data_IF_185252485788
#
_entry.id   IF_185252485788
#
_cell.length_a   1.000
_cell.length_b   1.000
_cell.length_c   1.000
_cell.angle_alpha   90.00
_cell.angle_beta   90.00
_cell.angle_gamma   90.00
#
_symmetry.space_group_name_H-M   'P 1'
#
loop_
_entity.id
_entity.type
_entity.pdbx_description
1 polymer ?
#
# COMPACT_ATOMS: atom_id res chain seq x y z
N UNK A 1 2.95 -24.29 59.56
CA UNK A 1 4.04 -24.26 58.60
C UNK A 1 4.11 -25.56 57.28
N UNK A 2 3.67 -25.06 56.11
CA UNK A 2 3.71 -26.02 54.99
C UNK A 2 4.65 -24.73 54.13
N UNK A 3 5.53 -25.46 53.64
CA UNK A 3 6.63 -25.04 52.71
C UNK A 3 6.04 -24.94 50.96
N UNK A 4 6.50 -23.44 50.76
CA UNK A 4 5.64 -23.02 49.58
C UNK A 4 7.33 -23.64 48.65
N UNK A 5 6.83 -24.86 47.63
CA UNK A 5 7.60 -24.82 46.21
C UNK A 5 7.13 -23.86 44.97
N UNK A 6 7.86 -23.29 44.70
CA UNK A 6 7.97 -22.32 43.36
C UNK A 6 8.48 -23.33 42.30
N UNK A 7 8.07 -23.75 41.14
CA UNK A 7 8.69 -23.85 39.84
C UNK A 7 9.75 -22.79 39.09
N UNK A 8 10.59 -23.07 39.37
CA UNK A 8 11.60 -22.46 39.00
C UNK A 8 11.96 -21.88 36.67
N UNK A 9 12.48 -21.23 36.82
CA UNK A 9 11.83 -20.81 35.33
C UNK A 9 12.97 -21.20 33.74
N UNK A 10 12.09 -21.79 33.35
CA UNK A 10 13.01 -22.26 32.33
C UNK A 10 13.63 -21.78 31.62
N UNK A 11 15.01 -21.53 31.61
CA UNK A 11 16.34 -21.17 30.76
C UNK A 11 16.73 -21.61 30.07
N UNK A 12 16.37 -21.73 28.47
CA UNK A 12 16.65 -22.84 27.40
C UNK A 12 16.74 -22.24 25.80
N UNK A 13 17.28 -20.76 26.32
CA UNK A 13 17.08 -20.36 25.06
C UNK A 13 19.02 -19.19 24.69
N UNK A 14 19.70 -19.43 25.36
CA UNK A 14 20.94 -19.03 25.46
C UNK A 14 22.07 -19.54 24.43
N UNK A 15 21.98 -21.55 24.37
CA UNK A 15 22.96 -22.09 24.02
C UNK A 15 23.23 -22.11 22.02
N UNK A 16 22.48 -21.77 21.16
CA UNK A 16 22.62 -21.85 20.21
C UNK A 16 23.73 -20.94 19.58
N UNK A 17 23.33 -19.71 20.38
CA UNK A 17 24.67 -18.69 20.26
C UNK A 17 25.85 -18.45 20.18
N UNK A 18 26.57 -19.09 21.36
CA UNK A 18 27.46 -19.45 21.59
C UNK A 18 28.50 -20.53 21.23
N UNK A 19 27.47 -21.04 20.13
CA UNK A 19 28.59 -22.35 19.59
C UNK A 19 28.84 -21.90 18.11
N UNK A 20 28.24 -21.11 17.63
CA UNK A 20 28.72 -20.38 16.26
C UNK A 20 29.95 -19.61 16.66
N UNK A 21 30.38 -19.09 17.90
CA UNK A 21 31.51 -18.32 18.17
C UNK A 21 33.15 -18.78 18.70
N UNK A 22 33.14 -20.12 18.59
CA UNK A 22 33.96 -20.45 18.82
C UNK A 22 34.75 -22.10 17.62
N UNK A 23 34.05 -22.07 16.83
CA UNK A 23 34.63 -22.83 15.49
C UNK A 23 34.78 -21.19 14.25
N UNK A 24 35.86 -21.03 13.96
CA UNK A 24 35.58 -19.33 12.83
C UNK A 24 35.59 -20.23 11.55
N UNK A 25 34.37 -20.61 11.32
CA UNK A 25 33.37 -20.66 10.40
C UNK A 25 32.71 -19.37 9.39
N UNK A 26 33.20 -19.04 8.82
CA UNK A 26 32.44 -17.91 7.90
C UNK A 26 30.87 -18.29 7.81
N UNK A 27 30.31 -17.66 7.56
CA UNK A 27 28.45 -17.45 7.21
C UNK A 27 28.21 -18.32 5.98
N UNK A 28 28.97 -18.68 5.28
CA UNK A 28 28.90 -19.69 4.23
C UNK A 28 27.47 -21.02 4.15
N UNK A 29 27.53 -20.95 5.17
CA UNK A 29 26.49 -22.35 5.35
C UNK A 29 24.99 -22.19 5.42
N UNK A 30 24.37 -20.63 5.11
CA UNK A 30 23.38 -20.31 5.36
C UNK A 30 22.89 -20.32 3.47
N UNK A 31 23.29 -20.42 3.19
CA UNK A 31 22.95 -20.45 1.18
C UNK A 31 23.21 -21.75 0.65
N UNK A 32 23.58 -22.70 1.23
CA UNK A 32 23.91 -23.88 0.50
C UNK A 32 22.35 -25.41 0.52
N UNK A 33 21.70 -24.67 1.63
CA UNK A 33 20.05 -25.75 1.70
C UNK A 33 19.21 -25.86 0.68
N UNK A 34 18.81 -24.73 0.03
CA UNK A 34 18.18 -24.97 -1.62
C UNK A 34 18.54 -25.98 -2.52
N UNK A 35 18.51 -27.05 -2.16
CA UNK A 35 18.80 -28.03 -3.38
C UNK A 35 18.23 -29.13 -3.19
N UNK A 36 16.71 -28.91 -2.79
CA UNK A 36 15.65 -29.76 -3.05
C UNK A 36 14.25 -29.47 -3.19
N UNK A 37 13.39 -29.34 -3.56
CA UNK A 37 12.41 -28.94 -3.87
C UNK A 37 11.53 -29.56 -2.78
N UNK A 38 10.75 -28.88 -2.02
CA UNK A 38 10.24 -29.68 -0.56
C UNK A 38 9.26 -30.61 -0.91
N UNK A 39 9.29 -31.15 -0.17
CA UNK A 39 8.12 -32.59 0.06
C UNK A 39 6.76 -32.22 0.00
N UNK A 40 5.75 -32.72 -0.52
CA UNK A 40 4.35 -32.39 -0.26
C UNK A 40 4.30 -32.28 1.27
N UNK A 41 4.93 -33.02 1.96
CA UNK A 41 4.54 -33.04 3.58
C UNK A 41 5.15 -32.01 4.69
N UNK A 42 6.41 -31.45 3.95
CA UNK A 42 6.94 -30.13 4.37
C UNK A 42 6.37 -29.57 3.65
N UNK A 43 5.59 -28.80 2.85
CA UNK A 43 4.90 -27.70 2.12
C UNK A 43 3.64 -27.48 2.87
N UNK A 44 3.11 -28.34 3.30
CA UNK A 44 1.68 -28.57 4.20
C UNK A 44 1.84 -28.51 5.63
N UNK A 45 3.32 -28.76 6.25
CA UNK A 45 3.81 -28.77 7.43
C UNK A 45 3.97 -27.06 7.35
N UNK A 46 4.66 -26.45 6.84
CA UNK A 46 4.69 -24.76 6.44
C UNK A 46 3.76 -24.63 6.55
N UNK A 47 2.49 -24.83 5.61
CA UNK A 47 1.56 -23.60 4.98
C UNK A 47 0.74 -23.99 6.84
N UNK A 48 0.56 -25.06 7.11
CA UNK A 48 -0.12 -25.47 8.55
C UNK A 48 0.77 -23.83 9.71
N UNK A 49 2.08 -24.08 9.91
CA UNK A 49 2.64 -22.82 10.49
C UNK A 49 2.56 -21.87 10.58
N UNK A 50 2.29 -21.60 8.57
CA UNK A 50 2.29 -20.03 8.27
C UNK A 50 1.14 -19.44 8.88
N UNK A 51 -0.66 -20.59 8.55
CA UNK A 51 -1.65 -20.24 9.02
C UNK A 51 -2.18 -19.97 10.18
N UNK A 52 -1.03 -20.91 11.37
CA UNK A 52 -1.32 -20.23 12.68
C UNK A 52 -0.46 -19.20 13.04
N UNK A 53 0.02 -18.51 12.46
CA UNK A 53 1.21 -17.49 13.13
C UNK A 53 2.23 -17.80 14.02
N UNK A 54 2.66 -16.35 14.66
CA UNK A 54 3.55 -16.81 16.10
C UNK A 54 4.79 -16.50 15.28
N UNK A 55 5.64 -17.69 16.45
CA UNK A 55 6.85 -18.20 16.14
C UNK A 55 7.17 -18.66 14.82
N UNK A 56 6.58 -19.64 14.78
CA UNK A 56 6.50 -20.84 13.83
C UNK A 56 6.65 -20.28 12.42
N UNK A 57 5.02 -19.34 12.09
CA UNK A 57 5.15 -18.34 10.99
C UNK A 57 6.55 -17.68 10.65
N UNK A 58 6.93 -17.34 11.52
CA UNK A 58 8.06 -16.63 11.62
C UNK A 58 9.44 -17.34 10.97
N UNK A 59 9.71 -18.80 11.38
CA UNK A 59 10.85 -19.63 11.25
C UNK A 59 10.14 -19.95 9.67
N UNK A 60 9.14 -20.41 9.67
CA UNK A 60 8.38 -20.32 7.96
C UNK A 60 9.08 -19.51 7.13
N UNK A 61 8.72 -18.14 7.50
CA UNK A 61 8.61 -16.94 6.87
C UNK A 61 10.27 -16.05 5.99
N UNK A 62 11.12 -16.61 7.64
CA UNK A 62 12.36 -16.13 7.00
C UNK A 62 13.38 -17.44 6.40
N UNK A 63 12.85 -18.84 6.38
CA UNK A 63 14.00 -18.95 5.57
C UNK A 63 13.16 -19.23 4.34
N UNK A 64 12.45 -18.24 3.84
CA UNK A 64 11.76 -18.30 2.55
C UNK A 64 11.34 -19.74 2.12
N UNK A 65 10.66 -20.81 3.04
CA UNK A 65 9.99 -22.11 2.77
C UNK A 65 8.56 -21.77 2.09
N UNK A 66 8.04 -20.92 1.77
CA UNK A 66 7.13 -20.52 1.21
C UNK A 66 7.36 -20.15 -0.60
N UNK A 67 8.17 -19.89 -0.66
CA UNK A 67 8.69 -19.67 -2.32
C UNK A 67 9.22 -21.31 -2.74
N UNK A 68 9.28 -22.22 -2.12
CA UNK A 68 9.46 -23.58 -2.57
C UNK A 68 7.64 -24.22 -2.69
N UNK A 69 6.82 -23.40 -1.76
CA UNK A 69 5.38 -24.09 -2.41
C UNK A 69 4.30 -23.20 -2.89
N UNK A 70 4.84 -22.46 -3.77
CA UNK A 70 4.22 -20.86 -4.16
C UNK A 70 2.75 -20.97 -4.28
N UNK A 71 2.34 -21.89 -5.15
CA UNK A 71 0.80 -22.05 -5.77
C UNK A 71 -0.37 -22.17 -4.43
N UNK A 72 0.38 -23.46 -3.45
CA UNK A 72 -0.44 -23.37 -2.28
C UNK A 72 -0.51 -22.61 -1.33
N UNK A 73 0.76 -21.47 -1.52
CA UNK A 73 0.53 -20.91 -0.13
C UNK A 73 -0.18 -19.06 -0.23
N UNK A 74 -0.89 -19.27 -1.68
CA UNK A 74 -1.52 -18.14 -2.01
C UNK A 74 -2.95 -17.66 -0.56
N UNK A 75 -3.21 -18.86 -0.65
CA UNK A 75 -4.50 -19.24 0.61
C UNK A 75 -3.95 -18.76 1.64
N UNK A 76 -3.13 -19.82 2.68
CA UNK A 76 -2.34 -19.78 4.29
C UNK A 76 -1.62 -18.14 3.94
N UNK A 77 -0.97 -17.78 2.82
CA UNK A 77 -0.61 -16.32 3.58
C UNK A 77 -1.77 -15.18 3.21
N UNK A 78 -2.53 -14.93 2.52
CA UNK A 78 -3.67 -14.12 2.97
C UNK A 78 -4.45 -14.76 3.91
N UNK A 79 -4.63 -15.75 5.02
CA UNK A 79 -4.99 -15.77 6.23
C UNK A 79 -3.71 -15.54 7.18
N UNK A 80 -2.46 -15.62 6.80
CA UNK A 80 -2.03 -15.21 7.79
C UNK A 80 -1.74 -13.44 7.78
N UNK A 81 -2.15 -12.97 6.62
CA UNK A 81 -2.05 -11.05 6.40
C UNK A 81 -3.43 -10.95 7.49
N UNK A 82 -4.43 -11.89 7.01
CA UNK A 82 -5.61 -11.01 8.18
C UNK A 82 -5.47 -11.55 9.59
N UNK A 83 -4.69 -12.48 9.85
CA UNK A 83 -4.42 -12.88 11.07
C UNK A 83 -3.82 -11.77 11.68
N UNK A 84 -2.47 -11.46 10.80
CA UNK A 84 -1.86 -10.29 11.52
C UNK A 84 -2.07 -8.88 11.88
N UNK A 85 -3.33 -8.67 11.87
CA UNK A 85 -4.19 -7.95 12.24
C UNK A 85 -3.97 -6.94 13.63
N UNK A 86 -3.77 -7.94 14.60
CA UNK A 86 -2.99 -7.67 16.27
C UNK A 86 -1.55 -7.78 16.28
N UNK A 87 -0.83 -7.91 15.57
CA UNK A 87 0.35 -8.15 15.46
C UNK A 87 1.30 -7.12 15.83
N UNK A 88 2.16 -6.75 16.49
CA UNK A 88 3.39 -5.26 16.82
C UNK A 88 4.53 -5.75 16.17
N UNK A 89 4.75 -7.02 16.34
CA UNK A 89 6.66 -7.41 15.99
C UNK A 89 6.80 -7.36 14.43
N UNK A 90 7.15 -6.10 14.27
CA UNK A 90 7.80 -5.12 13.05
C UNK A 90 8.92 -6.48 11.95
N UNK A 91 9.45 -7.26 12.97
CA UNK A 91 10.52 -8.74 11.81
C UNK A 91 9.62 -9.25 11.76
N UNK A 92 8.12 -9.88 12.03
CA UNK A 92 7.78 -11.25 11.77
C UNK A 92 6.94 -10.46 10.49
N UNK A 93 6.64 -9.07 10.71
CA UNK A 93 5.29 -8.48 9.96
C UNK A 93 6.09 -8.09 8.43
N UNK A 94 7.39 -7.74 8.55
CA UNK A 94 8.31 -7.24 7.40
C UNK A 94 8.83 -9.02 6.82
N UNK A 95 8.84 -9.65 7.01
CA UNK A 95 9.02 -11.43 6.98
C UNK A 95 7.71 -11.78 5.80
N UNK A 96 6.50 -11.86 6.72
CA UNK A 96 5.12 -11.90 5.63
C UNK A 96 4.88 -10.66 4.41
N UNK A 97 5.44 -9.13 4.69
CA UNK A 97 5.91 -8.42 3.61
C UNK A 97 6.46 -9.21 2.47
N UNK A 98 7.43 -9.78 2.47
CA UNK A 98 8.90 -10.43 1.79
C UNK A 98 7.91 -11.33 1.03
N UNK A 99 7.16 -12.31 1.52
CA UNK A 99 7.10 -13.36 1.12
C UNK A 99 5.54 -12.65 0.08
N UNK A 100 4.77 -12.21 0.19
CA UNK A 100 3.80 -11.78 -0.11
C UNK A 100 3.90 -11.08 -1.37
N UNK A 101 5.25 -10.03 -1.05
CA UNK A 101 5.45 -9.37 -2.29
C UNK A 101 5.64 -10.45 -3.83
N UNK A 102 6.18 -11.88 -2.94
CA UNK A 102 6.80 -12.58 -4.69
C UNK A 102 5.53 -12.93 -4.89
N UNK A 103 4.25 -12.76 -4.40
CA UNK A 103 3.07 -13.49 -5.12
C UNK A 103 1.93 -12.01 -5.49
N UNK A 104 1.26 -12.28 -6.79
CA UNK A 104 0.73 -11.50 -7.65
C UNK A 104 -0.49 -11.68 -7.54
N UNK A 105 -1.34 -11.96 -6.61
CA UNK A 105 -2.80 -12.57 -6.28
C UNK A 105 -3.91 -11.91 -5.79
N UNK A 106 -5.31 -11.99 -5.91
CA UNK A 106 -6.19 -11.10 -5.72
C UNK A 106 -6.91 -11.64 -4.32
N UNK A 107 -6.40 -12.22 -3.72
CA UNK A 107 -6.64 -13.43 -2.29
C UNK A 107 -5.94 -12.02 -0.92
N UNK A 108 -3.72 -12.08 -1.87
CA UNK A 108 -3.46 -11.10 -0.71
C UNK A 108 -4.00 -9.80 -1.08
N UNK A 109 -4.24 -9.04 -2.19
CA UNK A 109 -4.56 -7.67 -1.84
C UNK A 109 -6.00 -7.23 -1.39
N UNK A 110 -7.20 -8.39 -1.55
CA UNK A 110 -8.15 -8.84 -0.64
C UNK A 110 -7.91 -8.20 1.07
N UNK A 111 -6.81 -9.26 1.37
CA UNK A 111 -6.82 -9.37 2.57
C UNK A 111 -5.71 -8.41 3.27
N UNK A 112 -5.27 -7.30 2.85
CA UNK A 112 -3.98 -6.88 2.66
C UNK A 112 -4.99 -5.19 2.79
N UNK A 113 -5.90 -5.40 1.60
CA UNK A 113 -6.92 -4.11 2.00
C UNK A 113 -7.46 -4.24 3.20
N UNK A 114 -8.36 -5.02 3.77
CA UNK A 114 -8.44 -5.38 4.77
C UNK A 114 -8.18 -4.98 6.04
N UNK A 115 -6.48 -5.56 6.45
CA UNK A 115 -6.08 -4.98 6.95
C UNK A 115 -5.36 -3.36 7.41
N UNK A 116 -4.99 -3.02 6.01
CA UNK A 116 -4.75 -1.47 5.88
C UNK A 116 -5.48 -0.56 6.21
N UNK A 117 -7.05 -1.07 6.54
CA UNK A 117 -8.40 -0.13 6.59
C UNK A 117 -8.79 -0.34 7.32
N UNK A 118 -8.45 -1.79 8.41
CA UNK A 118 -9.13 -1.89 9.86
C UNK A 118 -8.20 -0.97 10.86
N UNK A 119 -9.43 0.21 11.16
CA UNK A 119 -9.30 0.94 12.56
C UNK A 119 -9.03 -0.08 14.06
N UNK A 120 -9.03 -1.28 14.25
CA UNK A 120 -8.80 -1.72 15.42
C UNK A 120 -7.40 -2.59 15.10
N UNK A 121 -6.78 -2.36 13.81
CA UNK A 121 -5.49 -3.34 13.63
C UNK A 121 -4.24 -2.56 14.50
N UNK A 122 -3.10 -3.25 14.54
CA UNK A 122 -2.33 -2.33 15.15
C UNK A 122 -1.44 -1.66 14.22
N UNK A 123 -0.94 -0.41 14.14
CA UNK A 123 -0.31 0.72 13.60
C UNK A 123 0.91 0.17 12.65
N UNK A 124 1.92 -1.06 13.09
CA UNK A 124 2.99 -1.28 12.26
C UNK A 124 2.09 -2.89 11.44
N UNK A 125 1.04 -3.40 11.85
CA UNK A 125 0.28 -4.61 10.73
C UNK A 125 -0.40 -3.93 9.62
N UNK A 126 -1.20 -2.54 9.82
CA UNK A 126 -1.52 -2.21 9.19
C UNK A 126 -0.61 -0.89 7.78
N UNK A 127 0.45 -0.61 8.44
CA UNK A 127 1.82 -0.08 7.47
C UNK A 127 2.08 -1.54 6.64
N UNK A 128 2.65 -3.04 7.70
CA UNK A 128 2.67 -3.80 6.49
C UNK A 128 2.25 -4.00 5.12
N UNK A 129 0.38 -3.96 5.08
CA UNK A 129 -0.75 -4.21 4.55
C UNK A 129 -0.30 -3.14 3.34
N UNK A 130 0.34 -1.77 3.54
CA UNK A 130 0.08 -0.89 3.10
C UNK A 130 1.23 -1.59 1.89
N UNK A 131 2.35 -1.80 2.67
CA UNK A 131 3.47 -2.23 1.76
C UNK A 131 3.30 -3.17 0.82
N UNK A 132 2.46 -4.13 1.43
CA UNK A 132 1.81 -5.75 0.56
C UNK A 132 1.36 -5.05 -0.64
N UNK A 133 0.07 -4.08 -0.10
CA UNK A 133 -0.65 -3.24 -1.81
C UNK A 133 0.18 -2.75 -2.57
N UNK A 134 1.22 -2.09 -2.32
CA UNK A 134 2.05 -1.35 -3.37
C UNK A 134 2.81 -2.36 -4.13
N UNK A 135 3.49 -3.34 -3.28
CA UNK A 135 3.83 -4.50 -4.49
C UNK A 135 3.33 -5.12 -5.08
N UNK A 136 1.84 -5.58 -4.65
CA UNK A 136 1.10 -6.13 -5.84
C UNK A 136 0.80 -5.77 -7.27
N UNK A 137 1.30 -3.89 -7.00
CA UNK A 137 1.69 -3.38 -8.16
C UNK A 137 3.11 -3.14 -8.78
N UNK A 138 3.80 -3.67 -8.40
CA UNK A 138 4.82 -3.25 -8.44
C UNK A 138 6.15 -2.86 -8.40
N UNK A 139 5.28 -2.09 -7.27
CA UNK A 139 6.02 -0.92 -6.30
C UNK A 139 6.98 -1.60 -5.34
N UNK A 140 8.18 -1.64 -5.18
CA UNK A 140 8.78 -1.57 -3.71
C UNK A 140 9.48 -0.21 -3.25
N UNK A 141 9.01 -0.17 -1.80
CA UNK A 141 8.90 1.08 -1.20
C UNK A 141 9.93 0.85 -0.23
N UNK A 142 11.09 1.69 -1.15
CA UNK A 142 12.36 2.16 -0.33
C UNK A 142 12.11 3.84 0.52
N UNK A 143 12.93 4.16 1.17
CA UNK A 143 12.68 5.12 1.98
C UNK A 143 14.50 5.43 2.42
N UNK A 144 14.67 6.54 1.56
CA UNK A 144 15.94 6.71 2.07
C UNK A 144 16.61 6.90 3.25
N UNK A 145 17.65 5.89 4.28
CA UNK A 145 17.73 5.89 5.29
C UNK A 145 16.84 5.23 6.59
N UNK A 146 15.76 4.43 5.96
CA UNK A 146 14.90 3.47 6.66
C UNK A 146 15.09 2.22 5.61
N UNK A 147 15.51 1.12 5.96
CA UNK A 147 15.31 0.02 5.29
C UNK A 147 14.64 -1.31 6.30
N UNK A 148 14.29 -2.13 5.60
CA UNK A 148 13.81 -3.46 6.38
C UNK A 148 12.38 -3.27 6.94
N UNK A 149 12.44 -3.89 8.52
CA UNK A 149 11.13 -3.90 9.20
C UNK A 149 11.09 -2.53 9.72
N UNK A 150 12.24 -1.54 9.52
CA UNK A 150 12.24 0.07 10.47
C UNK A 150 10.86 0.70 9.60
N UNK A 151 10.75 0.23 8.39
CA UNK A 151 9.55 0.60 7.58
C UNK A 151 8.38 1.02 8.19
N UNK A 152 7.99 -0.27 9.19
CA UNK A 152 6.75 -0.42 9.40
C UNK A 152 6.77 0.35 11.17
N UNK A 153 7.53 0.96 11.52
CA UNK A 153 7.37 1.99 12.73
C UNK A 153 7.71 2.80 12.94
N UNK A 154 9.02 3.20 12.11
CA UNK A 154 9.41 4.52 12.03
C UNK A 154 8.98 5.83 11.47
N UNK A 155 9.26 6.70 12.15
CA UNK A 155 8.24 7.83 11.59
C UNK A 155 8.85 8.69 10.07
N UNK A 156 7.98 7.93 9.05
CA UNK A 156 8.63 8.07 8.15
C UNK A 156 8.26 9.94 7.62
N UNK A 157 9.48 11.14 7.49
CA UNK A 157 9.37 12.19 7.01
C UNK A 157 8.52 12.86 6.15
N UNK A 158 7.50 13.97 6.52
CA UNK A 158 6.48 14.49 5.66
C UNK A 158 6.04 15.03 4.37
N UNK A 159 7.82 14.81 4.13
CA UNK A 159 8.45 15.41 2.68
C UNK A 159 9.26 14.69 2.22
N UNK A 160 9.54 14.39 0.94
CA UNK A 160 10.33 13.40 0.21
C UNK A 160 9.42 12.53 -0.04
N UNK A 161 8.94 12.35 -1.35
CA UNK A 161 8.75 11.12 -1.93
C UNK A 161 9.18 9.99 -1.98
N UNK A 162 9.01 8.37 -1.65
CA UNK A 162 9.74 7.55 -1.81
C UNK A 162 10.13 7.62 -2.93
N UNK A 163 11.74 7.33 -3.27
CA UNK A 163 12.79 6.86 -4.19
C UNK A 163 11.71 6.04 -4.84
N UNK A 164 12.48 6.15 -6.49
CA UNK A 164 11.81 4.69 -7.00
C UNK A 164 12.82 3.79 -7.17
N UNK A 165 12.81 3.36 -5.56
CA UNK A 165 13.16 1.84 -5.76
C UNK A 165 12.33 0.74 -6.97
N UNK A 166 11.98 1.06 -8.24
CA UNK A 166 11.42 0.37 -8.75
C UNK A 166 12.71 -0.62 -9.27
N UNK A 167 13.16 -1.62 -8.37
CA UNK A 167 13.53 -2.76 -8.37
C UNK A 167 12.78 -3.48 -8.68
N UNK A 168 11.93 -4.05 -10.05
CA UNK A 168 11.10 -5.02 -9.85
C UNK A 168 10.96 -6.28 -8.68
N UNK A 169 10.22 -6.03 -8.27
CA UNK A 169 10.39 -7.26 -7.46
C UNK A 169 10.06 -9.03 -8.18
N UNK A 170 11.14 -9.74 -8.45
CA UNK A 170 10.80 -10.70 -9.13
C UNK A 170 9.68 -11.82 -8.60
N UNK A 171 8.69 -11.48 -9.30
CA UNK A 171 7.75 -12.41 -9.01
C UNK A 171 7.32 -13.97 -9.22
N UNK A 172 7.22 -14.32 -8.36
CA UNK A 172 7.49 -16.19 -8.48
C UNK A 172 6.16 -16.62 -8.71
N UNK A 173 4.79 -15.96 -9.12
CA UNK A 173 3.82 -16.44 -8.54
C UNK A 173 3.00 -15.24 -9.21
N UNK A 174 2.50 -15.16 -10.61
CA UNK A 174 1.46 -13.95 -11.11
C UNK A 174 0.05 -13.94 -11.52
N UNK A 175 -1.06 -14.08 -10.99
CA UNK A 175 -2.02 -13.98 -11.48
C UNK A 175 -2.19 -12.81 -11.74
N UNK A 176 -3.65 -12.76 -12.69
CA UNK A 176 -4.13 -10.86 -12.70
C UNK A 176 -4.76 -10.38 -12.15
N UNK A 177 -4.89 -9.42 -11.79
CA UNK A 177 -5.45 -8.64 -10.81
C UNK A 177 -7.03 -8.57 -11.10
N UNK A 178 -7.99 -8.26 -10.68
CA UNK A 178 -9.09 -7.83 -11.02
C UNK A 178 -9.68 -6.41 -11.66
N UNK A 179 -9.88 -5.79 -12.70
CA UNK A 179 -10.27 -5.08 -12.76
C UNK A 179 -10.91 -4.19 -12.61
N UNK A 180 -10.24 -2.45 -12.13
CA UNK A 180 -10.62 -1.46 -10.93
C UNK A 180 -9.77 -1.96 -9.06
N UNK A 181 -8.78 -2.70 -9.22
CA UNK A 181 -8.35 -3.25 -8.35
C UNK A 181 -7.42 -2.12 -7.67
N UNK A 182 -6.75 -1.37 -8.69
CA UNK A 182 -5.88 0.08 -8.55
C UNK A 182 -6.97 0.90 -7.88
N UNK A 183 -8.28 0.82 -8.80
CA UNK A 183 -8.81 2.16 -8.21
C UNK A 183 -9.34 2.08 -6.82
N UNK A 184 -9.69 1.03 -6.20
CA UNK A 184 -10.03 0.29 -4.73
C UNK A 184 -8.67 0.71 -3.56
N UNK A 185 -7.47 0.22 -4.41
CA UNK A 185 -6.42 0.57 -3.54
C UNK A 185 -5.82 2.17 -3.47
N UNK A 186 -6.10 3.00 -4.60
CA UNK A 186 -5.73 4.37 -4.77
C UNK A 186 -6.66 4.86 -3.41
N UNK A 187 -8.15 4.28 -3.59
CA UNK A 187 -9.25 4.68 -2.82
C UNK A 187 -8.73 4.98 -1.31
N UNK A 188 -8.24 3.44 -0.94
CA UNK A 188 -7.85 3.21 0.25
C UNK A 188 -6.55 4.28 0.69
N UNK A 189 -6.08 4.10 -0.36
CA UNK A 189 -4.19 5.62 -0.13
C UNK A 189 -4.67 6.51 0.51
N UNK A 190 -5.42 7.58 -0.67
CA UNK A 190 -6.14 8.64 -0.43
C UNK A 190 -6.53 8.95 0.76
N UNK A 191 -7.49 7.84 1.14
CA UNK A 191 -8.45 7.75 2.91
C UNK A 191 -7.05 7.79 3.63
N UNK A 192 -6.28 7.51 3.81
CA UNK A 192 -5.21 7.39 4.49
C UNK A 192 -4.20 8.14 4.98
N UNK A 193 -3.79 8.67 3.64
CA UNK A 193 -3.15 9.96 3.30
C UNK A 193 -3.94 11.56 3.79
N UNK A 194 -4.90 11.29 3.77
CA UNK A 194 -5.85 12.35 3.96
C UNK A 194 -6.15 12.70 6.16
N UNK A 195 -6.41 11.54 6.49
CA UNK A 195 -6.92 10.78 7.53
C UNK A 195 -5.95 10.16 8.78
N UNK A 196 -5.05 9.49 8.13
CA UNK A 196 -4.33 8.31 8.87
C UNK A 196 -3.65 9.54 10.03
N UNK A 197 -3.04 8.62 10.80
CA UNK A 197 -1.78 8.38 11.74
C UNK A 197 -0.43 8.71 11.03
N UNK A 198 0.44 9.67 11.50
CA UNK A 198 1.60 9.92 10.84
C UNK A 198 2.23 9.21 9.82
N UNK A 199 2.74 8.17 10.30
CA UNK A 199 3.49 6.76 9.54
C UNK A 199 2.69 6.77 8.80
N UNK A 200 1.18 5.90 8.84
CA UNK A 200 0.24 5.38 7.84
C UNK A 200 0.06 6.45 6.85
N UNK A 201 -0.28 7.71 6.90
CA UNK A 201 -0.40 8.54 6.08
C UNK A 201 0.56 8.72 5.14
N UNK A 202 2.26 8.79 5.72
CA UNK A 202 3.20 9.33 4.47
C UNK A 202 3.44 7.88 4.15
N UNK A 203 3.09 6.73 4.49
CA UNK A 203 3.33 5.61 4.06
C UNK A 203 2.37 5.32 2.79
N UNK A 204 1.41 5.68 3.17
CA UNK A 204 0.46 5.46 1.93
C UNK A 204 0.61 6.88 0.93
N UNK A 205 1.05 7.78 1.00
CA UNK A 205 0.94 8.93 0.03
C UNK A 205 2.58 8.56 -0.75
N UNK A 206 3.17 7.67 -0.26
CA UNK A 206 4.42 7.07 -0.86
C UNK A 206 4.03 5.75 -1.99
N UNK A 207 3.22 4.69 -1.29
CA UNK A 207 2.44 3.46 -1.76
C UNK A 207 1.67 4.17 -3.16
N UNK A 208 1.29 5.40 -3.21
CA UNK A 208 0.25 5.87 -3.92
C UNK A 208 1.10 5.84 -5.49
N UNK A 209 2.18 6.18 -5.35
CA UNK A 209 3.39 5.93 -6.67
C UNK A 209 3.47 5.14 -7.26
N UNK A 210 3.05 3.52 -6.75
CA UNK A 210 3.07 2.71 -7.21
C UNK A 210 1.68 2.05 -8.11
N UNK A 211 0.77 2.58 -7.96
CA UNK A 211 -0.51 2.52 -8.80
C UNK A 211 -0.28 3.34 -10.02
N UNK A 212 0.52 4.24 -10.38
CA UNK A 212 0.75 5.06 -11.38
C UNK A 212 -0.09 6.53 -11.33
N UNK A 213 0.46 7.57 -12.17
CA UNK A 213 -0.43 8.57 -12.24
C UNK A 213 -1.90 8.93 -13.27
N UNK A 214 -2.13 7.33 -13.82
CA UNK A 214 -3.39 7.38 -14.99
C UNK A 214 -4.59 7.36 -13.49
N UNK A 215 -4.61 6.20 -12.47
CA UNK A 215 -5.55 6.67 -11.52
C UNK A 215 -5.65 8.24 -10.67
N UNK A 216 -6.32 8.96 -11.08
CA UNK A 216 -6.71 10.39 -10.25
C UNK A 216 -6.91 10.12 -8.52
N UNK A 217 -6.53 11.00 -7.65
CA UNK A 217 -6.78 11.12 -6.56
C UNK A 217 -8.26 10.48 -6.35
N UNK A 218 -8.92 9.59 -5.53
CA UNK A 218 -9.80 8.84 -5.39
C UNK A 218 -10.71 9.82 -3.90
N UNK A 219 -10.80 11.11 -4.06
CA UNK A 219 -11.42 11.78 -3.06
C UNK A 219 -12.60 12.62 -3.38
N UNK A 220 -13.54 12.89 -2.20
CA UNK A 220 -14.98 13.62 -2.63
C UNK A 220 -14.52 15.43 -3.56
N UNK A 221 -15.05 14.88 -4.75
CA UNK A 221 -14.60 16.69 -5.55
C UNK A 221 -15.89 17.48 -5.28
N UNK A 222 -16.85 17.15 -4.77
CA UNK A 222 -18.57 18.01 -4.73
C UNK A 222 -18.38 18.91 -3.99
N UNK A 223 -17.21 19.62 -3.48
CA UNK A 223 -17.71 20.95 -3.27
C UNK A 223 -16.31 22.09 -4.04
N UNK A 224 -16.15 21.23 -5.66
CA UNK A 224 -15.52 22.03 -6.44
C UNK A 224 -16.43 22.39 -7.03
N UNK A 225 -16.36 23.77 -7.51
CA UNK A 225 -17.61 24.28 -8.50
C UNK A 225 -16.53 25.13 -9.78
N UNK A 226 -17.01 25.32 -10.54
CA UNK A 226 -17.07 26.62 -11.77
C UNK A 226 -18.23 27.35 -11.75
N UNK A 227 -17.39 29.02 -12.50
CA UNK A 227 -18.72 30.08 -12.04
C UNK A 227 -18.08 30.38 -13.58
N UNK A 228 -19.21 30.99 -14.12
CA UNK A 228 -18.78 31.76 -15.64
C UNK A 228 -18.17 33.19 -15.21
N UNK A 229 -17.15 33.93 -15.29
CA UNK A 229 -16.93 35.42 -14.72
C UNK A 229 -17.55 36.26 -15.68
N UNK A 230 -17.07 36.14 -17.56
CA UNK A 230 -17.72 36.80 -18.18
C UNK A 230 -17.70 36.47 -19.83
N UNK A 231 -18.86 36.35 -20.53
CA UNK A 231 -18.71 35.85 -22.09
C UNK A 231 -17.79 34.32 -22.09
N UNK A 232 -16.56 34.10 -22.43
CA UNK A 232 -15.82 32.87 -22.85
C UNK A 232 -15.37 32.57 -21.57
N UNK A 233 -14.71 33.41 -20.43
CA UNK A 233 -14.17 33.26 -19.56
C UNK A 233 -14.77 32.95 -17.91
N UNK A 234 -14.47 31.88 -17.83
CA UNK A 234 -14.62 30.65 -16.51
C UNK A 234 -13.91 30.49 -15.23
N UNK A 235 -14.24 30.41 -14.32
CA UNK A 235 -13.33 30.27 -13.12
C UNK A 235 -14.03 28.97 -12.34
N UNK A 236 -12.86 27.90 -12.18
CA UNK A 236 -12.85 26.93 -11.27
C UNK A 236 -12.36 27.17 -9.88
N UNK A 237 -13.10 26.82 -8.96
CA UNK A 237 -12.38 26.34 -7.47
C UNK A 237 -12.20 25.13 -6.87
N UNK A 238 -11.28 24.75 -7.05
CA UNK A 238 -10.62 23.31 -6.27
C UNK A 238 -10.63 23.95 -4.73
N UNK A 239 -11.95 23.23 -4.34
CA UNK A 239 -11.88 23.58 -3.03
C UNK A 239 -11.81 22.03 -1.49
N UNK A 240 -10.59 21.24 -2.28
CA UNK A 240 -10.21 19.77 -2.17
C UNK A 240 -8.81 20.63 -0.83
N UNK A 241 -8.17 19.84 -0.60
CA UNK A 241 -6.88 19.58 0.07
C UNK A 241 -5.82 19.47 -0.74
N UNK A 242 -6.17 18.71 -2.19
CA UNK A 242 -5.04 18.28 -3.12
C UNK A 242 -5.28 18.74 -4.00
N UNK A 243 -3.86 19.13 -4.58
CA UNK A 243 -3.68 19.58 -5.99
C UNK A 243 -4.35 18.42 -6.88
N UNK A 244 -5.23 19.01 -8.22
CA UNK A 244 -6.06 18.18 -9.11
C UNK A 244 -6.06 18.50 -10.30
N UNK A 245 -6.38 17.51 -11.62
CA UNK A 245 -6.61 17.98 -12.68
C UNK A 245 -8.08 17.92 -13.18
N UNK A 246 -8.81 18.71 -13.45
CA UNK A 246 -9.91 19.09 -13.85
C UNK A 246 -10.12 18.37 -15.41
N UNK A 247 -10.90 18.24 -15.95
CA UNK A 247 -11.52 18.19 -17.10
C UNK A 247 -12.52 19.68 -17.32
N UNK A 248 -11.99 20.35 -18.53
CA UNK A 248 -13.83 21.46 -18.61
C UNK A 248 -14.08 20.42 -20.03
N UNK A 249 -15.37 20.51 -20.23
CA UNK A 249 -16.30 20.02 -21.59
C UNK A 249 -17.23 21.34 -21.65
N UNK A 250 -16.88 21.63 -23.33
CA UNK A 250 -18.32 22.79 -23.69
C UNK A 250 -19.19 21.74 -24.35
N UNK A 251 -20.22 21.17 -24.03
CA UNK A 251 -21.10 20.27 -25.38
C UNK A 251 -21.59 20.60 -26.56
N UNK A 252 -21.87 21.92 -26.72
CA UNK A 252 -22.18 22.63 -27.59
C UNK A 252 -21.29 22.17 -28.72
N UNK A 253 -19.51 22.46 -28.36
CA UNK A 253 -18.96 22.50 -29.59
C UNK A 253 -17.86 21.20 -29.21
N UNK A 254 -18.16 20.27 -28.47
CA UNK A 254 -17.11 19.45 -28.06
C UNK A 254 -15.86 20.13 -27.48
N UNK A 255 -15.42 20.70 -27.44
CA UNK A 255 -13.96 21.61 -27.17
C UNK A 255 -13.83 21.12 -25.09
N UNK A 256 -12.56 20.95 -25.10
CA UNK A 256 -12.38 20.09 -23.73
C UNK A 256 -10.63 20.31 -23.61
N UNK A 257 -10.36 20.34 -22.25
CA UNK A 257 -9.39 20.45 -21.77
C UNK A 257 -9.10 20.41 -20.44
N UNK A 258 -7.41 20.25 -20.23
CA UNK A 258 -7.30 19.70 -18.88
C UNK A 258 -6.79 20.68 -18.09
N UNK A 259 -7.31 20.85 -16.75
CA UNK A 259 -7.22 21.95 -15.67
C UNK A 259 -6.23 21.45 -13.98
N UNK A 260 -4.90 21.88 -14.63
CA UNK A 260 -4.26 21.43 -13.20
C UNK A 260 -4.83 22.73 -12.35
N UNK A 261 -5.43 22.28 -11.04
CA UNK A 261 -5.32 22.98 -10.09
C UNK A 261 -4.86 22.76 -8.82
N UNK A 262 -3.93 23.71 -8.32
CA UNK A 262 -3.42 23.23 -6.52
C UNK A 262 -4.91 23.38 -5.59
N UNK A 263 -4.41 22.61 -4.46
CA UNK A 263 -5.02 22.92 -3.04
C UNK A 263 -6.24 24.02 -2.55
N UNK A 264 -6.93 23.77 -2.23
CA UNK A 264 -7.28 25.28 -2.16
C UNK A 264 -7.52 26.27 -2.76
N UNK A 265 -7.16 26.33 -4.31
CA UNK A 265 -6.93 27.36 -5.58
C UNK A 265 -7.90 27.79 -6.47
N UNK A 266 -8.04 28.34 -6.73
CA UNK A 266 -8.68 29.01 -8.17
C UNK A 266 -8.04 29.21 -9.17
N UNK A 267 -8.57 28.45 -10.51
CA UNK A 267 -8.12 29.21 -12.07
C UNK A 267 -9.26 29.55 -12.74
N UNK A 268 -8.41 30.28 -14.04
CA UNK A 268 -9.55 30.91 -14.93
C UNK A 268 -8.92 30.19 -15.97
N UNK A 269 -10.05 30.23 -17.07
CA UNK A 269 -9.59 30.03 -18.24
C UNK A 269 -10.66 30.32 -19.27
N UNK A 270 -10.37 30.25 -20.70
CA UNK A 270 -11.15 30.74 -21.30
C UNK A 270 -11.61 29.36 -22.59
N UNK A 271 -12.80 29.48 -23.18
CA UNK A 271 -13.12 28.88 -24.61
C UNK A 271 -13.21 29.86 -25.58
N UNK A 272 -13.49 28.97 -26.84
CA UNK A 272 -13.26 29.30 -27.77
C UNK A 272 -14.87 30.07 -28.03
N UNK A 273 -16.08 29.40 -27.75
CA UNK A 273 -17.54 29.71 -27.93
C UNK A 273 -17.85 30.20 -26.47
N UNK A 274 -18.95 30.78 -26.57
CA UNK A 274 -19.45 31.29 -25.49
C UNK A 274 -20.77 29.92 -25.02
N UNK A 275 -20.89 29.51 -23.97
CA UNK A 275 -21.77 28.28 -23.65
C UNK A 275 -21.62 27.83 -22.44
N UNK A 276 -22.52 26.42 -22.48
CA UNK A 276 -22.25 25.93 -20.71
C UNK A 276 -21.38 24.87 -20.87
N UNK A 277 -20.47 25.39 -19.43
CA UNK A 277 -18.86 24.33 -19.72
C UNK A 277 -19.62 23.37 -18.33
N UNK A 278 -19.38 22.19 -18.62
CA UNK A 278 -19.15 20.87 -17.69
C UNK A 278 -17.85 21.20 -17.23
N UNK A 279 -17.57 21.00 -15.52
CA UNK A 279 -16.42 20.77 -14.94
C UNK A 279 -16.63 19.22 -14.91
N UNK A 280 -15.59 18.12 -15.15
CA UNK A 280 -15.75 16.92 -14.81
C UNK A 280 -14.15 16.54 -13.88
N UNK A 281 -14.06 15.50 -13.52
CA UNK A 281 -13.23 15.00 -12.63
C UNK A 281 -13.24 13.51 -12.81
N UNK A 282 -12.05 12.88 -13.42
CA UNK A 282 -12.08 10.99 -13.44
C UNK A 282 -13.06 10.85 -14.51
N UNK A 283 -13.69 11.41 -15.44
CA UNK A 283 -14.84 11.14 -16.28
C UNK A 283 -15.96 11.66 -15.86
N UNK A 284 -16.40 11.81 -14.34
CA UNK A 284 -17.88 11.95 -13.91
C UNK A 284 -18.14 13.75 -13.96
N UNK A 285 -19.16 14.03 -14.06
CA UNK A 285 -19.56 15.74 -14.15
C UNK A 285 -19.65 16.03 -12.17
N UNK A 286 -18.64 16.98 -12.39
CA UNK A 286 -18.34 17.54 -11.10
C UNK A 286 -19.80 18.74 -10.50
N UNK A 287 -19.39 19.61 -11.87
CA UNK A 287 -20.59 20.99 -11.98
C UNK A 287 -20.37 21.60 -13.01
N UNK A 288 -21.69 22.66 -13.21
CA UNK A 288 -21.85 22.94 -14.48
C UNK A 288 -21.85 25.01 -14.10
N UNK A 289 -20.99 25.06 -15.28
CA UNK A 289 -21.66 27.02 -15.91
C UNK A 289 -22.34 27.21 -17.09
N UNK A 290 -23.51 27.95 -16.98
CA UNK A 290 -24.21 28.51 -17.64
C UNK A 290 -23.56 29.60 -18.13
N UNK A 291 -23.60 30.01 -19.41
CA UNK A 291 -22.85 31.33 -20.35
C UNK A 291 -23.75 32.62 -19.33
N UNK A 292 -22.51 33.26 -19.07
CA UNK A 292 -23.12 34.65 -18.11
C UNK A 292 -23.49 35.68 -18.89
N UNK A 293 -23.79 37.06 -18.44
CA UNK A 293 -24.53 38.01 -19.58
C UNK A 293 -22.55 38.81 -19.73
N UNK A 294 -22.59 39.36 -21.23
CA UNK A 294 -21.98 39.99 -21.71
C UNK A 294 -20.77 40.59 -20.94
N UNK A 295 -19.78 40.28 -20.88
CA UNK A 295 -18.70 41.71 -20.14
C UNK A 295 -18.92 42.97 -20.42
N UNK A 296 -19.82 43.92 -19.02
CA UNK A 296 -19.86 45.50 -19.26
C UNK A 296 -18.36 46.06 -18.97
#
# INVERSE_FOLDING_TARGET
>A
MPQSMMPIRRATTRIVLLASLLLGAAPSAVHAQFRDDPSAAECRRWLQDLSAGGEAALDVLQFGWVAGCREEAVVPLASAIRSSRAEGDPEFLYALVKEAAQIRDERILDAALEVATANGASEPARAAAIVVLATQFGGDLDYPGVEGAALLTEPLPDEGLCGPGLSPVPRTVENPLPPGSGRRVAAAFDQLALHGPRLLRNLARCARTALGSDIPPQIDVSESSIENRCGTTYRVHNNTPLWLVYQFRVPATGESGDLPIGARLRREFTTRTEGTVELRYDGRLVDTAEPGRACR
#
